data_IF_652332940200
#
_entry.id   IF_652332940200
#
_cell.length_a   1.000
_cell.length_b   1.000
_cell.length_c   1.000
_cell.angle_alpha   90.00
_cell.angle_beta   90.00
_cell.angle_gamma   90.00
#
_symmetry.space_group_name_H-M   'P 1'
#
loop_
_entity.id
_entity.type
_entity.pdbx_description
1 polymer ?
#
# COMPACT_ATOMS: atom_id res chain seq x y z
N UNK A 1 -2.55 -25.41 0.95
CA UNK A 1 -2.28 -24.33 0.66
C UNK A 1 -3.45 -22.89 0.28
N UNK A 2 -4.27 -22.61 1.42
CA UNK A 2 -5.48 -21.99 0.77
C UNK A 2 -5.02 -20.83 0.10
N UNK A 3 -5.39 -20.87 -1.27
CA UNK A 3 -5.37 -19.65 -2.07
C UNK A 3 -6.39 -18.57 -1.90
N UNK A 4 -5.75 -16.90 -1.69
CA UNK A 4 -5.92 -16.35 -1.56
C UNK A 4 -6.87 -15.52 -2.70
N UNK A 5 -8.01 -15.89 -2.15
CA UNK A 5 -9.51 -15.11 -2.61
C UNK A 5 -9.43 -13.27 -2.54
N UNK A 6 -9.83 -13.18 -3.50
CA UNK A 6 -10.43 -11.89 -4.22
C UNK A 6 -11.78 -11.29 -4.25
N UNK A 7 -12.25 -9.77 -3.55
CA UNK A 7 -13.12 -9.20 -4.03
C UNK A 7 -13.03 -8.05 -4.68
N UNK A 8 -13.99 -7.65 -5.87
CA UNK A 8 -14.09 -6.18 -6.15
C UNK A 8 -14.29 -5.36 -4.91
N UNK A 9 -13.94 -4.20 -5.12
CA UNK A 9 -14.22 -3.55 -3.86
C UNK A 9 -14.22 -1.78 -5.28
N UNK A 10 -15.38 -1.43 -4.66
CA UNK A 10 -15.90 -0.17 -5.50
C UNK A 10 -15.65 0.99 -4.42
N UNK A 11 -14.50 2.13 -4.95
CA UNK A 11 -13.66 3.04 -3.89
C UNK A 11 -14.35 4.17 -4.49
N UNK A 12 -14.11 4.68 -3.42
CA UNK A 12 -14.65 6.43 -3.97
C UNK A 12 -15.99 6.97 -4.43
N UNK A 13 -17.11 6.40 -3.69
CA UNK A 13 -18.11 6.01 -4.47
C UNK A 13 -18.77 5.12 -6.04
N UNK A 14 -17.31 4.30 -6.03
CA UNK A 14 -17.44 3.56 -7.26
C UNK A 14 -16.31 4.27 -8.30
N UNK A 15 -16.01 5.28 -8.20
CA UNK A 15 -15.00 5.94 -9.41
C UNK A 15 -13.45 5.10 -9.73
N UNK A 16 -13.45 4.34 -8.63
CA UNK A 16 -12.24 3.42 -8.94
C UNK A 16 -12.52 2.07 -8.20
N UNK A 17 -12.31 1.05 -9.17
CA UNK A 17 -12.35 -0.36 -8.78
C UNK A 17 -11.23 -1.16 -8.65
N UNK A 18 -10.80 -1.59 -7.45
CA UNK A 18 -9.71 -3.06 -7.37
C UNK A 18 -9.91 -3.62 -6.88
N UNK A 19 -9.51 -5.18 -7.23
CA UNK A 19 -9.82 -6.08 -6.47
C UNK A 19 -8.92 -6.27 -4.91
N UNK A 20 -9.32 -6.71 -3.70
CA UNK A 20 -8.51 -6.36 -2.20
C UNK A 20 -9.02 -8.19 -1.78
N UNK A 21 -8.00 -8.72 -0.97
CA UNK A 21 -8.75 -10.08 0.16
C UNK A 21 -9.94 -10.29 0.60
N UNK A 22 -10.44 -11.22 0.08
CA UNK A 22 -11.83 -11.24 0.30
C UNK A 22 -12.29 -11.30 1.62
N UNK A 23 -10.84 -11.78 2.87
CA UNK A 23 -11.25 -11.25 4.40
C UNK A 23 -11.35 -10.02 4.85
N UNK A 24 -10.38 -9.11 3.89
CA UNK A 24 -10.33 -7.53 4.58
C UNK A 24 -11.75 -7.07 4.61
N UNK A 25 -11.55 -6.30 5.39
CA UNK A 25 -12.81 -5.60 5.86
C UNK A 25 -12.49 -4.08 5.74
N UNK A 26 -13.63 -3.17 5.01
CA UNK A 26 -13.35 -1.89 5.09
C UNK A 26 -13.44 -1.17 6.31
N UNK A 27 -12.42 -0.08 6.85
CA UNK A 27 -12.56 0.54 7.94
C UNK A 27 -13.88 1.13 8.00
N UNK A 28 -13.73 2.22 7.04
CA UNK A 28 -15.32 3.28 6.64
C UNK A 28 -16.15 2.52 7.66
N UNK A 29 -16.87 1.34 7.64
CA UNK A 29 -18.11 0.45 8.36
C UNK A 29 -17.74 0.82 9.93
N UNK A 30 -16.73 1.66 10.58
CA UNK A 30 -16.65 0.80 11.71
C UNK A 30 -15.99 2.34 12.96
N UNK A 31 -15.44 3.36 11.50
CA UNK A 31 -15.20 4.69 12.02
C UNK A 31 -14.53 5.63 10.95
N UNK A 32 -14.79 6.89 10.98
CA UNK A 32 -14.58 7.95 10.09
C UNK A 32 -13.19 7.65 9.31
N UNK A 33 -13.00 7.71 8.02
CA UNK A 33 -11.24 7.87 7.53
C UNK A 33 -11.40 9.10 6.34
N UNK A 34 -10.53 9.94 6.36
CA UNK A 34 -10.43 11.12 5.06
C UNK A 34 -10.74 10.63 4.40
N UNK A 35 -11.88 11.50 3.28
CA UNK A 35 -12.38 11.60 2.35
C UNK A 35 -11.63 10.76 0.70
N UNK A 36 -10.32 11.63 0.97
CA UNK A 36 -9.55 10.86 0.08
C UNK A 36 -8.71 9.87 0.53
N UNK A 37 -9.06 8.83 1.22
CA UNK A 37 -8.80 7.59 2.07
C UNK A 37 -9.15 6.45 1.86
N UNK A 38 -9.07 5.24 1.36
CA UNK A 38 -9.72 3.94 1.61
C UNK A 38 -9.27 3.12 2.28
N UNK A 39 -9.73 2.32 3.36
CA UNK A 39 -9.32 1.73 4.34
C UNK A 39 -9.54 0.43 4.54
N UNK A 40 -8.39 -1.20 4.61
CA UNK A 40 -9.30 -2.03 4.47
C UNK A 40 -8.32 -2.65 5.41
N UNK A 41 -8.51 -3.57 6.74
CA UNK A 41 -8.04 -4.29 7.29
C UNK A 41 -8.06 -5.84 7.19
N UNK A 42 -6.74 -6.49 7.11
CA UNK A 42 -7.39 -8.21 7.59
C UNK A 42 -7.62 -8.46 8.45
N UNK A 43 -8.65 -9.23 8.46
CA UNK A 43 -9.65 -9.57 9.65
C UNK A 43 -8.78 -10.92 10.48
N UNK A 44 -8.10 -11.40 9.43
CA UNK A 44 -7.35 -12.71 10.37
C UNK A 44 -5.53 -12.64 10.98
N UNK A 45 -5.45 -11.04 10.35
CA UNK A 45 -3.80 -10.77 10.89
C UNK A 45 -4.18 -9.10 11.45
N UNK A 46 -3.01 -8.43 11.06
CA UNK A 46 -2.44 -7.36 11.50
C UNK A 46 -2.85 -6.18 10.16
N UNK A 47 -1.96 -6.72 8.59
CA UNK A 47 -2.08 -6.70 7.76
C UNK A 47 -3.59 -5.31 7.42
N UNK A 48 -3.13 -4.21 6.17
CA UNK A 48 -3.95 -3.25 5.92
C UNK A 48 -3.21 -2.63 4.56
N UNK A 49 -4.08 -2.20 3.80
CA UNK A 49 -4.43 -1.75 2.70
C UNK A 49 -4.97 -0.31 2.80
N UNK A 50 -4.23 0.92 2.27
CA UNK A 50 -4.40 2.39 2.10
C UNK A 50 -4.34 2.37 0.36
N UNK A 51 -5.60 3.00 0.31
CA UNK A 51 -5.72 3.94 -1.21
C UNK A 51 -6.24 5.38 -0.99
N UNK A 52 -4.78 6.34 -1.09
CA UNK A 52 -4.73 7.61 -0.53
C UNK A 52 -4.42 8.67 -2.10
N UNK A 53 -5.64 9.34 -2.46
CA UNK A 53 -5.95 10.13 -3.38
C UNK A 53 -5.03 11.38 -3.06
N UNK A 54 -3.88 12.08 -3.68
CA UNK A 54 -3.06 12.94 -3.14
C UNK A 54 -2.65 14.19 -4.38
N UNK A 55 -2.34 15.19 -3.88
CA UNK A 55 -1.87 16.01 -5.16
C UNK A 55 -0.77 15.40 -5.88
N UNK A 56 -0.34 15.63 -6.90
CA UNK A 56 0.79 14.96 -8.00
C UNK A 56 1.98 16.18 -7.49
N UNK A 57 2.58 15.36 -7.03
CA UNK A 57 4.06 15.81 -6.28
C UNK A 57 5.01 16.37 -7.40
N UNK A 58 5.45 17.55 -7.88
CA UNK A 58 6.48 18.20 -8.30
C UNK A 58 7.78 17.41 -8.26
N UNK A 59 8.59 16.42 -8.77
CA UNK A 59 9.99 16.10 -8.19
C UNK A 59 10.27 15.86 -9.81
N UNK A 60 11.71 16.17 -9.37
CA UNK A 60 12.54 15.82 -10.80
C UNK A 60 12.65 14.51 -11.45
N UNK A 61 12.19 13.84 -10.81
CA UNK A 61 11.73 12.18 -11.17
C UNK A 61 10.45 11.75 -10.64
N UNK A 62 9.96 10.29 -11.47
CA UNK A 62 9.17 9.61 -10.75
C UNK A 62 9.82 8.49 -9.32
N UNK A 63 11.28 8.60 -9.93
CA UNK A 63 11.53 7.65 -8.44
C UNK A 63 11.64 8.92 -6.87
N UNK A 64 11.58 10.42 -7.40
CA UNK A 64 11.93 10.90 -6.18
C UNK A 64 10.75 11.30 -5.72
N UNK A 65 9.45 11.37 -6.66
CA UNK A 65 7.74 10.97 -6.35
C UNK A 65 7.50 9.92 -5.53
N UNK A 66 8.45 9.07 -5.93
CA UNK A 66 7.82 7.64 -4.77
C UNK A 66 8.61 7.94 -3.75
N UNK A 67 9.70 8.11 -3.24
CA UNK A 67 10.72 8.42 -2.08
C UNK A 67 9.94 9.52 -1.29
N UNK A 68 9.00 10.24 -1.72
CA UNK A 68 8.55 11.90 -1.00
C UNK A 68 7.47 10.85 -0.53
N UNK A 69 6.50 10.40 -1.07
CA UNK A 69 5.42 9.85 -0.81
C UNK A 69 5.63 8.57 0.76
N UNK A 70 6.83 7.72 0.23
CA UNK A 70 7.20 7.11 1.31
C UNK A 70 7.62 7.83 2.43
N UNK A 71 8.47 8.99 2.38
CA UNK A 71 8.53 10.02 3.40
C UNK A 71 7.53 10.37 4.44
N UNK A 72 6.20 10.53 3.71
CA UNK A 72 4.96 11.02 3.99
C UNK A 72 4.27 9.99 4.84
N UNK A 73 4.53 9.24 4.84
CA UNK A 73 4.19 7.79 5.08
C UNK A 73 4.77 7.33 6.62
N UNK A 74 6.29 7.57 6.55
CA UNK A 74 6.76 7.14 7.59
C UNK A 74 7.07 8.49 8.71
N UNK A 75 6.95 8.49 9.91
CA UNK A 75 6.59 9.42 10.63
C UNK A 75 7.89 9.51 11.22
N UNK A 76 8.22 11.04 11.28
CA UNK A 76 9.89 11.60 10.91
C UNK A 76 10.75 11.19 12.24
N UNK A 77 10.30 11.03 13.17
CA UNK A 77 10.42 10.72 14.34
C UNK A 77 11.12 9.32 14.68
N UNK A 78 10.89 8.49 13.56
CA UNK A 78 10.72 6.60 14.24
C UNK A 78 11.61 6.36 13.51
N UNK A 79 12.70 6.89 12.84
CA UNK A 79 13.97 6.86 11.83
C UNK A 79 13.98 6.57 10.06
N UNK A 80 15.08 5.78 9.74
CA UNK A 80 14.88 6.03 7.99
C UNK A 80 14.53 4.40 7.67
N UNK A 81 13.59 4.69 6.36
CA UNK A 81 13.16 3.84 6.17
C UNK A 81 13.92 3.04 5.58
N UNK A 82 13.96 1.54 5.57
CA UNK A 82 15.51 0.64 4.43
C UNK A 82 14.41 -0.23 3.29
N UNK A 83 14.75 0.90 2.19
CA UNK A 83 13.91 0.52 0.88
C UNK A 83 15.06 -0.69 0.56
N UNK A 84 14.07 -1.62 -0.01
CA UNK A 84 14.53 -3.08 -0.42
C UNK A 84 14.58 -3.44 -2.32
N UNK A 85 13.52 -3.21 -2.94
CA UNK A 85 13.24 -2.78 -3.72
C UNK A 85 13.00 -1.42 -4.69
N UNK A 86 12.99 -0.91 -5.47
CA UNK A 86 12.40 0.02 -6.70
C UNK A 86 12.17 -0.71 -7.57
N UNK A 87 10.74 -0.80 -8.08
CA UNK A 87 10.40 -0.96 -9.79
C UNK A 87 9.67 -0.07 -10.32
N UNK A 88 9.66 0.23 -11.79
CA UNK A 88 9.10 0.06 -12.77
C UNK A 88 7.68 -0.97 -12.53
N UNK A 89 6.23 -0.27 -12.40
CA UNK A 89 5.34 -1.32 -12.95
C UNK A 89 4.13 -0.77 -13.89
N UNK A 90 3.03 -1.96 -14.62
CA UNK A 90 2.29 -1.16 -15.25
C UNK A 90 0.69 -1.91 -14.44
N UNK A 91 -0.07 -0.77 -14.77
CA UNK A 91 -2.08 -1.28 -14.44
C UNK A 91 -1.97 -2.14 -15.82
N UNK A 92 -2.30 -3.36 -15.69
CA UNK A 92 -3.07 -4.44 -17.21
C UNK A 92 -4.45 -3.19 -17.64
N UNK A 93 -5.32 -2.37 -16.40
CA UNK A 93 -6.24 -2.15 -17.08
C UNK A 93 -6.48 -0.57 -17.71
N UNK A 94 -4.91 0.11 -17.25
CA UNK A 94 -4.71 1.55 -17.25
C UNK A 94 -2.68 1.33 -17.88
N UNK A 95 -2.70 0.36 -19.26
CA UNK A 95 -1.69 0.43 -19.23
C UNK A 95 -0.37 1.31 -19.94
N UNK A 96 -0.91 2.53 -20.38
CA UNK A 96 -0.24 3.78 -20.45
C UNK A 96 -0.23 4.62 -19.24
N UNK A 97 -0.66 4.50 -18.14
CA UNK A 97 -0.66 4.90 -16.42
C UNK A 97 0.77 4.88 -16.36
N UNK A 98 1.69 5.84 -15.97
CA UNK A 98 3.29 5.58 -15.27
C UNK A 98 2.80 4.91 -13.66
N UNK A 99 3.38 4.44 -13.52
CA UNK A 99 3.38 3.41 -12.55
C UNK A 99 4.67 3.03 -11.51
N UNK A 100 4.80 3.06 -10.40
CA UNK A 100 6.01 2.76 -9.74
C UNK A 100 5.65 1.87 -8.15
N UNK A 101 6.53 1.11 -8.16
CA UNK A 101 6.28 0.07 -7.06
C UNK A 101 7.89 0.39 -6.09
N UNK A 102 7.59 0.25 -4.68
CA UNK A 102 8.49 -0.30 -3.83
C UNK A 102 7.80 -1.06 -2.58
N UNK A 103 9.30 -1.21 -2.18
CA UNK A 103 9.01 -2.36 -0.88
C UNK A 103 10.31 -1.92 -0.18
N UNK A 104 9.66 -1.74 1.39
CA UNK A 104 10.48 -1.07 2.70
C UNK A 104 10.19 -1.92 3.59
N UNK A 105 11.19 -1.18 4.60
CA UNK A 105 10.60 -1.80 5.90
C UNK A 105 11.13 -0.53 6.95
N UNK A 106 10.43 -0.70 8.00
CA UNK A 106 10.16 0.55 8.76
C UNK A 106 9.75 0.60 10.52
N UNK A 107 10.97 1.15 10.90
CA UNK A 107 10.33 0.66 12.49
C UNK A 107 8.58 1.11 12.89
N UNK A 108 8.53 0.29 13.96
CA UNK A 108 6.86 0.97 14.56
C UNK A 108 6.67 2.12 14.25
N UNK A 109 4.85 2.28 14.19
CA UNK A 109 4.72 3.55 14.28
C UNK A 109 4.77 3.86 15.89
N UNK A 110 4.53 5.39 15.93
CA UNK A 110 4.86 6.08 17.17
C UNK A 110 3.34 5.36 18.02
N UNK A 111 2.58 5.61 17.52
CA UNK A 111 0.62 4.93 18.21
C UNK A 111 0.69 3.38 18.34
N UNK A 112 1.92 2.78 17.71
CA UNK A 112 1.86 1.08 17.96
C UNK A 112 2.72 0.82 19.19
N UNK A 113 3.78 1.84 19.70
CA UNK A 113 4.60 1.55 20.53
C UNK A 113 3.95 1.59 21.68
N UNK A 114 4.72 0.55 22.49
CA UNK A 114 3.93 0.47 24.02
C UNK A 114 2.76 -0.52 24.03
N UNK A 115 1.89 -0.83 23.29
CA UNK A 115 1.16 -1.78 23.50
C UNK A 115 1.18 -3.36 22.73
N UNK A 116 0.07 -4.05 23.54
CA UNK A 116 0.87 -5.28 23.33
C UNK A 116 0.87 -5.93 22.06
N UNK A 117 0.75 -5.46 21.46
CA UNK A 117 0.39 -5.93 19.75
C UNK A 117 1.92 -4.81 18.57
N UNK A 118 2.61 -3.84 19.59
CA UNK A 118 3.97 -3.56 19.08
C UNK A 118 4.74 -4.70 17.84
N UNK A 119 4.75 -4.10 16.59
CA UNK A 119 5.39 -5.13 15.41
C UNK A 119 7.18 -4.85 16.26
N UNK A 120 7.24 -5.90 15.86
CA UNK A 120 9.20 -5.69 15.50
C UNK A 120 9.52 -5.05 14.71
N UNK A 121 8.92 -5.01 13.34
CA UNK A 121 8.68 -3.71 12.12
C UNK A 121 7.79 -3.90 11.33
N UNK A 122 7.82 -2.66 10.36
CA UNK A 122 6.79 -3.03 9.60
C UNK A 122 7.02 -3.07 8.17
N UNK A 123 6.69 -4.29 7.26
CA UNK A 123 6.72 -4.18 6.38
C UNK A 123 5.88 -3.37 4.97
N UNK A 124 6.19 -2.47 4.08
CA UNK A 124 5.47 -1.48 3.31
C UNK A 124 5.55 -2.10 2.20
N UNK A 125 5.17 -2.57 1.30
CA UNK A 125 4.66 -2.35 -0.20
C UNK A 125 3.79 -1.64 -0.99
N UNK A 126 4.53 -0.38 -1.50
CA UNK A 126 3.74 1.13 -2.04
C UNK A 126 3.49 0.80 -3.49
N UNK A 127 2.25 1.28 -4.18
CA UNK A 127 2.34 1.70 -5.69
C UNK A 127 1.61 3.04 -6.29
N UNK A 128 2.68 3.93 -6.14
CA UNK A 128 2.12 4.87 -7.14
C UNK A 128 1.76 4.91 -8.11
N UNK A 129 0.66 5.44 -8.71
CA UNK A 129 -0.14 5.62 -9.71
C UNK A 129 -0.24 7.01 -10.23
N UNK A 130 0.57 7.58 -11.00
CA UNK A 130 0.73 8.72 -11.54
C UNK A 130 -0.54 9.41 -12.42
N UNK A 131 -1.30 10.31 -12.15
CA UNK A 131 -2.63 10.52 -13.35
C UNK A 131 -1.80 11.96 -13.65
N UNK A 132 -1.13 12.41 -14.37
CA UNK A 132 -0.34 13.39 -14.98
C UNK A 132 -1.54 14.32 -15.71
N UNK A 133 -2.65 14.60 -16.46
CA UNK A 133 -3.67 15.31 -16.79
C UNK A 133 -4.56 15.57 -15.50
N UNK A 134 -4.58 14.79 -14.70
CA UNK A 134 -5.06 15.16 -13.47
C UNK A 134 -4.91 15.84 -12.37
N UNK A 135 -3.10 16.14 -12.64
CA UNK A 135 -2.34 16.74 -11.61
C UNK A 135 -2.94 15.51 -10.15
N UNK A 136 -2.98 14.31 -10.37
CA UNK A 136 -2.70 13.37 -9.08
C UNK A 136 -1.93 12.04 -9.01
N UNK A 137 -1.24 12.18 -7.74
CA UNK A 137 -0.84 10.59 -7.07
C UNK A 137 -2.00 9.70 -6.75
N UNK A 138 -2.25 8.67 -7.07
CA UNK A 138 -2.82 7.86 -6.21
C UNK A 138 -1.26 6.88 -5.54
N UNK A 139 -1.77 6.99 -4.38
CA UNK A 139 -0.68 5.71 -3.49
C UNK A 139 -1.49 5.00 -2.53
N UNK A 140 -1.06 3.74 -3.15
CA UNK A 140 -1.62 2.45 -2.35
C UNK A 140 -0.68 1.79 -1.87
N UNK A 141 -0.91 1.69 -0.55
CA UNK A 141 0.36 0.93 0.33
C UNK A 141 -0.53 -0.04 0.91
N UNK A 142 0.58 -1.24 1.06
CA UNK A 142 -0.01 -2.69 1.72
C UNK A 142 1.30 -2.68 2.95
N UNK A 143 0.51 -2.46 4.37
CA UNK A 143 0.97 -2.22 5.56
C UNK A 143 1.14 -3.90 6.08
N UNK A 144 1.96 -4.52 6.54
CA UNK A 144 2.49 -5.77 6.75
C UNK A 144 3.41 -6.23 8.24
N UNK A 145 2.62 -5.78 9.41
CA UNK A 145 3.39 -5.56 10.65
C UNK A 145 4.03 -7.00 10.63
N UNK A 146 5.20 -7.14 11.53
CA UNK A 146 5.78 -8.09 11.82
C UNK A 146 6.36 -8.45 13.42
N UNK A 147 4.77 -9.11 13.98
CA UNK A 147 4.52 -9.27 15.66
C UNK A 147 5.78 -10.37 16.28
N UNK A 148 6.46 -10.01 17.50
CA UNK A 148 7.27 -10.70 17.95
C UNK A 148 6.28 -12.09 18.09
N UNK A 149 6.96 -12.97 17.34
CA UNK A 149 6.82 -14.66 17.33
C UNK A 149 5.52 -14.72 16.26
N UNK A 150 5.05 -14.07 15.47
CA UNK A 150 4.07 -14.07 14.75
C UNK A 150 4.86 -14.48 13.13
N UNK A 151 6.18 -14.54 12.93
CA UNK A 151 7.42 -14.57 11.75
C UNK A 151 8.41 -15.58 11.95
N UNK A 152 8.80 -16.40 11.16
CA UNK A 152 9.97 -17.02 11.59
C UNK A 152 11.05 -15.86 11.16
N UNK A 153 11.82 -15.51 11.67
CA UNK A 153 13.36 -14.61 11.31
C UNK A 153 14.21 -15.56 10.33
N UNK A 154 14.18 -17.24 10.94
CA UNK A 154 15.07 -17.81 9.46
C UNK A 154 14.51 -18.07 8.02
N UNK A 155 13.10 -17.36 7.79
CA UNK A 155 12.32 -17.93 6.56
C UNK A 155 12.84 -16.19 6.18
N UNK A 156 13.02 -15.20 6.60
CA UNK A 156 13.47 -14.15 6.24
C UNK A 156 15.32 -13.90 6.14
N UNK A 157 15.77 -13.47 4.69
CA UNK A 157 16.76 -13.15 4.13
C UNK A 157 17.13 -11.86 3.54
N UNK A 158 16.52 -10.97 4.06
CA UNK A 158 16.69 -9.30 3.61
C UNK A 158 17.25 -8.86 3.14
N UNK A 159 19.11 -9.27 2.61
CA UNK A 159 19.82 -9.23 2.11
C UNK A 159 19.26 -9.84 0.47
N UNK A 160 18.92 -10.94 0.53
CA UNK A 160 18.54 -11.91 -0.30
C UNK A 160 16.82 -11.47 -1.60
N UNK A 161 16.42 -10.94 -0.93
CA UNK A 161 15.24 -9.91 -1.16
C UNK A 161 14.14 -11.02 -0.40
N UNK A 162 13.97 -11.93 0.44
CA UNK A 162 13.51 -12.25 0.67
C UNK A 162 12.90 -12.10 2.30
N UNK A 163 11.82 -11.84 2.44
CA UNK A 163 11.00 -11.02 3.57
C UNK A 163 10.09 -11.76 4.18
N UNK A 164 9.87 -12.89 3.59
CA UNK A 164 9.11 -14.11 4.56
C UNK A 164 7.33 -14.21 3.84
N UNK A 165 7.07 -15.09 4.59
CA UNK A 165 5.44 -15.64 4.02
C UNK A 165 4.75 -14.29 4.29
N UNK A 166 4.34 -13.42 5.10
CA UNK A 166 3.88 -12.61 5.59
C UNK A 166 4.33 -11.35 3.94
N UNK A 167 4.98 -11.33 4.06
CA UNK A 167 5.38 -10.17 2.29
C UNK A 167 5.39 -10.74 0.94
N UNK A 168 5.63 -12.19 0.89
CA UNK A 168 4.84 -12.47 -0.58
C UNK A 168 3.51 -12.89 -0.29
N UNK A 169 2.76 -13.17 0.91
CA UNK A 169 1.29 -12.78 0.40
C UNK A 169 0.67 -11.26 0.39
N UNK A 170 1.67 -10.41 0.64
CA UNK A 170 1.00 -8.97 0.43
C UNK A 170 1.78 -8.37 -1.19
N UNK A 171 2.58 -9.58 -1.31
CA UNK A 171 3.37 -8.99 -3.02
C UNK A 171 1.95 -9.98 -3.63
N UNK A 172 1.51 -10.96 -3.31
CA UNK A 172 0.21 -11.72 -4.14
C UNK A 172 -1.27 -10.54 -4.22
N UNK A 173 -1.12 -9.50 -3.27
CA UNK A 173 -2.38 -8.60 -3.17
C UNK A 173 -1.66 -7.17 -3.64
N UNK A 174 -0.10 -6.31 -3.99
CA UNK A 174 0.18 -5.88 -4.76
C UNK A 174 0.02 -6.21 -6.74
N UNK A 175 0.18 -7.71 -6.63
CA UNK A 175 0.10 -8.04 -7.97
C UNK A 175 -1.20 -7.97 -7.96
N UNK A 176 -2.22 -8.27 -7.50
CA UNK A 176 -3.74 -8.12 -7.84
C UNK A 176 -4.28 -6.61 -8.36
N UNK A 177 -3.81 -5.84 -7.24
CA UNK A 177 -3.82 -4.64 -7.18
C UNK A 177 -3.19 -4.06 -8.98
N UNK A 178 -2.81 -4.57 -9.59
CA UNK A 178 -1.68 -4.03 -10.38
C UNK A 178 -3.00 -4.66 -11.59
N UNK A 179 -3.06 -5.85 -11.16
CA UNK A 179 -3.99 -6.56 -12.30
C UNK A 179 -5.24 -5.79 -12.15
N UNK A 180 -5.85 -5.46 -11.58
CA UNK A 180 -7.27 -5.00 -11.33
C UNK A 180 -7.84 -3.72 -10.96
N UNK A 181 -6.65 -2.54 -10.45
CA UNK A 181 -6.74 -1.09 -10.00
C UNK A 181 -7.52 -0.63 -12.00
N UNK A 182 -8.41 -0.05 -11.71
CA UNK A 182 -9.03 0.96 -13.10
C UNK A 182 -9.70 2.22 -12.14
N UNK A 183 -9.73 3.38 -13.21
CA UNK A 183 -10.07 4.50 -12.80
C UNK A 183 -11.49 4.50 -13.41
N UNK A 184 -12.74 4.55 -13.10
CA UNK A 184 -13.78 3.92 -13.90
C UNK A 184 -14.48 5.75 -14.15
N UNK A 185 -14.26 6.58 -13.24
CA UNK A 185 -14.52 8.21 -13.22
C UNK A 185 -13.76 9.03 -12.90
N UNK A 186 -13.27 9.55 -14.00
CA UNK A 186 -12.20 10.97 -13.95
C UNK A 186 -13.17 11.90 -13.54
N UNK A 187 -14.05 11.58 -13.33
CA UNK A 187 -14.83 12.78 -12.70
C UNK A 187 -14.27 13.02 -10.99
N UNK A 188 -13.87 12.13 -10.60
CA UNK A 188 -13.54 12.07 -9.21
C UNK A 188 -11.80 13.52 -8.85
N UNK A 189 -11.93 13.69 -10.06
CA UNK A 189 -10.30 14.41 -9.93
C UNK A 189 -10.91 16.19 -10.66
N UNK A 190 -11.76 16.02 -10.70
CA UNK A 190 -12.44 17.64 -11.23
C UNK A 190 -12.45 18.36 -9.85
N UNK A 191 -11.68 19.45 -9.38
CA UNK A 191 -11.85 20.48 -8.59
C UNK A 191 -13.00 21.53 -9.29
N UNK A 192 -14.06 21.44 -8.84
CA UNK A 192 -15.21 22.27 -9.31
C UNK A 192 -14.76 24.61 -9.41
#
# INVERSE_FOLDING_TARGET
MTTLQFKTASLFGGAISVDIPQTWADVSEIREVPDTQEVYLDRDGFSSIVVDILERVDKPTDGEALEYHLSDIIDEDLGEAKIRERKDASLRLMPSTPVFTLIATTPPGARQRGRPNEPDFVGVIMILIRLKEQKTDIVVTVNVPHLPNSYDENEMTPEEGKLGPLMESASKVKERVLDTFEVKDFGLFIEE
#
